data_IF_723765811415
#
_entry.id   IF_723765811415
#
_cell.length_a   1.000
_cell.length_b   1.000
_cell.length_c   1.000
_cell.angle_alpha   90.00
_cell.angle_beta   90.00
_cell.angle_gamma   90.00
#
_symmetry.space_group_name_H-M   'P 1'
#
loop_
_entity.id
_entity.type
_entity.pdbx_description
1 polymer ?
#
# COMPACT_ATOMS: atom_id res chain seq x y z
N UNK A 1 -9.66 26.49 -1.16
CA UNK A 1 -9.27 26.88 -2.60
C UNK A 1 -7.82 26.82 -2.25
N UNK A 2 -6.86 27.00 -1.73
CA UNK A 2 -5.76 27.05 -1.86
C UNK A 2 -4.72 25.32 -0.89
N UNK A 3 -5.54 25.19 0.27
CA UNK A 3 -5.87 23.61 0.32
C UNK A 3 -5.64 22.47 -0.67
N UNK A 4 -6.64 22.78 -1.45
CA UNK A 4 -7.27 22.03 -2.32
C UNK A 4 -6.19 21.57 -3.59
N UNK A 5 -5.90 22.47 -3.80
CA UNK A 5 -4.83 22.98 -4.82
C UNK A 5 -3.19 22.48 -4.64
N UNK A 6 -2.98 22.93 -2.98
CA UNK A 6 -1.90 22.15 -2.40
C UNK A 6 -2.04 20.69 -2.74
N UNK A 7 -3.32 20.19 -2.13
CA UNK A 7 -3.30 18.44 -1.53
C UNK A 7 -3.08 18.13 -3.34
N UNK A 8 -3.78 18.61 -4.55
CA UNK A 8 -3.82 18.20 -5.32
C UNK A 8 -1.94 18.01 -5.79
N UNK A 9 -1.64 18.94 -5.89
CA UNK A 9 0.07 19.17 -6.22
C UNK A 9 0.66 18.21 -5.60
N UNK A 10 0.47 18.09 -4.31
CA UNK A 10 1.57 16.77 -3.57
C UNK A 10 1.17 15.14 -4.00
N UNK A 11 -0.47 15.41 -3.99
CA UNK A 11 -0.57 13.95 -4.67
C UNK A 11 -0.32 13.15 -6.44
N UNK A 12 -0.07 14.43 -7.21
CA UNK A 12 0.60 14.68 -8.38
C UNK A 12 1.99 14.28 -8.07
N UNK A 13 2.45 14.88 -7.12
CA UNK A 13 3.95 14.67 -7.13
C UNK A 13 4.29 12.71 -6.04
N UNK A 14 3.22 12.52 -5.61
CA UNK A 14 3.60 11.31 -5.47
C UNK A 14 3.06 10.08 -6.40
N UNK A 15 2.44 10.68 -7.17
CA UNK A 15 2.09 9.64 -8.53
C UNK A 15 3.46 9.64 -9.37
N UNK A 16 4.08 10.72 -9.65
CA UNK A 16 5.29 11.00 -10.13
C UNK A 16 6.55 9.97 -9.67
N UNK A 17 6.65 10.04 -8.17
CA UNK A 17 7.39 9.75 -7.30
C UNK A 17 6.94 8.21 -7.35
N UNK A 18 5.84 7.57 -7.34
CA UNK A 18 5.17 6.10 -7.03
C UNK A 18 5.68 5.58 -8.27
N UNK A 19 5.57 6.28 -9.48
CA UNK A 19 5.99 5.66 -11.01
C UNK A 19 7.41 5.57 -11.12
N UNK A 20 8.46 6.56 -10.77
CA UNK A 20 9.64 6.31 -11.27
C UNK A 20 10.06 5.69 -9.92
N UNK A 21 9.53 5.08 -8.50
CA UNK A 21 9.62 4.01 -7.46
C UNK A 21 9.95 2.83 -8.39
N UNK A 22 8.50 2.10 -8.87
CA UNK A 22 8.23 1.18 -9.91
C UNK A 22 9.29 0.92 -10.70
N UNK A 23 9.47 1.94 -11.38
CA UNK A 23 10.43 1.95 -12.50
C UNK A 23 12.03 1.44 -12.37
N UNK A 24 12.70 2.39 -11.01
CA UNK A 24 13.63 1.99 -10.44
C UNK A 24 13.71 0.11 -9.78
N UNK A 25 12.65 0.24 -8.92
CA UNK A 25 12.33 -1.67 -8.92
C UNK A 25 12.07 -2.66 -9.64
N UNK A 26 11.31 -1.87 -11.32
CA UNK A 26 11.77 -2.87 -12.48
C UNK A 26 12.94 -3.40 -12.64
N UNK A 27 13.65 -2.13 -13.29
CA UNK A 27 15.28 -1.84 -13.60
C UNK A 27 16.30 -2.84 -12.49
N UNK A 28 16.32 -2.56 -11.05
CA UNK A 28 16.93 -3.70 -10.13
C UNK A 28 16.35 -5.13 -10.48
N UNK A 29 15.26 -5.64 -10.55
CA UNK A 29 14.74 -6.79 -10.62
C UNK A 29 15.43 -7.52 -11.87
N UNK A 30 15.53 -6.40 -12.76
CA UNK A 30 16.18 -7.35 -14.20
C UNK A 30 17.78 -7.23 -14.03
N UNK A 31 18.57 -7.27 -12.91
CA UNK A 31 20.13 -7.08 -13.14
C UNK A 31 20.45 -8.34 -12.99
N UNK A 32 21.39 -8.46 -13.76
CA UNK A 32 21.65 -9.77 -14.41
C UNK A 32 22.58 -10.76 -12.86
N UNK A 33 22.78 -9.86 -12.40
CA UNK A 33 23.70 -10.51 -10.73
C UNK A 33 22.79 -11.04 -9.42
N UNK A 34 21.18 -10.89 -10.50
CA UNK A 34 20.25 -11.11 -9.21
C UNK A 34 19.84 -12.42 -9.34
N UNK A 35 19.75 -13.93 -8.33
CA UNK A 35 19.15 -14.90 -9.14
C UNK A 35 17.83 -14.94 -8.81
N UNK A 36 16.77 -15.67 -9.43
CA UNK A 36 15.23 -15.71 -9.88
C UNK A 36 14.46 -15.36 -8.49
N UNK A 37 15.06 -15.90 -7.14
CA UNK A 37 13.82 -15.48 -5.99
C UNK A 37 14.09 -13.99 -5.88
N UNK A 38 15.58 -13.35 -5.98
CA UNK A 38 15.60 -11.92 -5.74
C UNK A 38 14.47 -10.93 -6.57
N UNK A 39 14.67 -11.51 -8.02
CA UNK A 39 14.15 -11.03 -8.97
C UNK A 39 12.27 -10.82 -8.92
N UNK A 40 12.22 -12.01 -8.83
CA UNK A 40 10.83 -12.58 -8.50
C UNK A 40 10.32 -11.29 -7.27
N UNK A 41 11.12 -10.89 -5.99
CA UNK A 41 10.62 -10.27 -4.86
C UNK A 41 10.38 -8.87 -5.55
N UNK A 42 11.73 -8.37 -6.15
CA UNK A 42 11.66 -6.71 -6.62
C UNK A 42 10.62 -6.88 -7.41
N UNK A 43 9.98 -7.25 -8.42
CA UNK A 43 9.34 -7.64 -9.56
C UNK A 43 7.70 -7.45 -8.48
N UNK A 44 7.66 -8.20 -7.40
CA UNK A 44 6.05 -8.49 -7.02
C UNK A 44 5.91 -7.33 -6.39
N UNK A 45 7.08 -6.29 -5.67
CA UNK A 45 7.03 -5.33 -4.85
C UNK A 45 6.52 -4.30 -6.40
N UNK A 46 7.23 -4.38 -7.21
CA UNK A 46 6.76 -3.09 -8.62
C UNK A 46 5.55 -3.11 -8.87
N UNK A 47 5.08 -4.31 -8.92
CA UNK A 47 3.57 -4.55 -9.45
C UNK A 47 3.03 -3.95 -7.88
N UNK A 48 2.93 -4.13 -7.26
CA UNK A 48 2.19 -3.37 -6.05
C UNK A 48 2.50 -2.38 -6.34
N UNK A 49 3.09 -1.44 -6.52
CA UNK A 49 3.52 0.07 -6.69
C UNK A 49 2.82 0.63 -7.85
N UNK A 50 2.92 0.22 -9.02
CA UNK A 50 2.06 0.29 -10.29
C UNK A 50 0.56 -0.22 -9.70
N UNK A 51 0.21 -1.19 -9.29
CA UNK A 51 -1.12 -1.78 -9.16
C UNK A 51 -2.14 -0.51 -7.91
N UNK A 52 -1.01 0.31 -7.02
CA UNK A 52 -1.12 0.80 -5.76
C UNK A 52 -1.32 2.63 -6.64
N UNK A 53 -0.87 2.72 -7.36
CA UNK A 53 -0.92 4.25 -7.99
C UNK A 53 -2.34 4.38 -9.07
N UNK A 54 -2.46 2.94 -9.42
CA UNK A 54 -3.59 3.03 -9.90
C UNK A 54 -5.20 3.19 -9.04
N UNK A 55 -4.72 2.68 -7.90
CA UNK A 55 -5.94 2.55 -6.85
C UNK A 55 -5.56 4.18 -5.92
N UNK A 56 -4.60 5.01 -6.23
CA UNK A 56 -4.81 6.28 -5.70
C UNK A 56 -5.53 7.16 -6.59
N UNK A 57 -4.94 7.05 -7.88
CA UNK A 57 -5.69 7.76 -8.89
C UNK A 57 -7.42 7.65 -8.61
N UNK A 58 -7.70 6.51 -8.99
CA UNK A 58 -9.42 6.45 -8.42
C UNK A 58 -9.50 7.45 -7.08
N UNK A 59 -8.41 7.13 -6.24
CA UNK A 59 -8.98 8.03 -5.16
C UNK A 59 -9.18 9.48 -5.18
N UNK A 60 -8.29 9.95 -5.97
CA UNK A 60 -7.83 11.45 -6.72
C UNK A 60 -9.15 12.02 -7.32
N UNK A 61 -9.38 11.11 -8.69
CA UNK A 61 -11.09 11.69 -8.52
C UNK A 61 -12.06 11.30 -8.04
N UNK A 62 -12.29 10.67 -6.72
CA UNK A 62 -13.53 10.87 -6.03
C UNK A 62 -12.93 12.41 -5.35
N UNK A 63 -12.05 12.38 -5.08
CA UNK A 63 -11.73 13.58 -4.11
C UNK A 63 -11.38 15.09 -4.73
N UNK A 64 -11.01 15.33 -5.79
CA UNK A 64 -10.58 16.36 -6.43
C UNK A 64 -11.60 16.28 -7.91
N UNK A 65 -11.84 15.93 -8.42
CA UNK A 65 -13.08 15.39 -9.84
C UNK A 65 -14.44 15.40 -9.03
N UNK A 66 -14.75 15.23 -7.74
CA UNK A 66 -16.40 15.20 -7.54
C UNK A 66 -17.17 14.22 -8.21
N UNK A 67 -16.32 12.80 -8.32
CA UNK A 67 -16.32 11.66 -9.34
C UNK A 67 -17.25 10.61 -8.29
N UNK A 68 -18.47 9.58 -8.95
CA UNK A 68 -19.31 8.91 -7.83
C UNK A 68 -18.20 8.08 -7.02
N UNK A 69 -19.23 7.85 -6.25
CA UNK A 69 -18.67 6.84 -4.83
C UNK A 69 -17.60 5.99 -5.62
N UNK A 70 -18.12 5.12 -6.63
CA UNK A 70 -17.61 3.75 -7.59
C UNK A 70 -16.55 3.58 -7.73
N UNK A 71 -15.58 5.20 -7.52
CA UNK A 71 -14.15 5.42 -7.60
C UNK A 71 -13.52 5.37 -5.85
N UNK A 72 -13.77 5.60 -5.36
CA UNK A 72 -13.18 5.15 -4.15
C UNK A 72 -13.84 3.98 -4.06
N UNK A 73 -14.83 2.88 -3.85
CA UNK A 73 -14.90 1.42 -4.08
C UNK A 73 -13.78 0.60 -4.64
N UNK A 74 -13.63 1.44 -6.02
CA UNK A 74 -12.53 0.98 -7.10
C UNK A 74 -10.91 1.29 -6.12
N UNK A 75 -11.20 2.08 -5.98
CA UNK A 75 -9.67 2.67 -5.34
C UNK A 75 -9.18 1.87 -3.83
N UNK A 76 -10.37 1.27 -2.87
CA UNK A 76 -10.10 0.18 -2.10
C UNK A 76 -10.08 -0.92 -2.93
N UNK A 77 -10.48 -1.62 -3.53
CA UNK A 77 -10.63 -3.01 -4.37
C UNK A 77 -9.13 -3.13 -4.55
N UNK A 78 -8.94 -2.10 -5.53
CA UNK A 78 -7.56 -2.50 -6.42
C UNK A 78 -6.06 -1.64 -5.30
N UNK A 79 -6.63 -1.25 -4.25
CA UNK A 79 -5.84 -1.12 -3.27
C UNK A 79 -5.56 -2.08 -2.28
N UNK A 80 -6.27 -2.45 -2.04
CA UNK A 80 -6.29 -3.72 -1.13
C UNK A 80 -5.40 -5.23 -2.19
N UNK A 81 -5.88 -5.37 -3.13
CA UNK A 81 -5.20 -6.06 -3.94
C UNK A 81 -3.92 -5.91 -4.30
N UNK A 82 -3.42 -4.59 -4.19
CA UNK A 82 -2.41 -4.18 -4.50
C UNK A 82 -1.19 -4.60 -3.80
N UNK A 83 -1.68 -4.80 -2.66
CA UNK A 83 -1.18 -5.33 -1.19
C UNK A 83 -0.78 -7.21 -1.08
N UNK A 84 -2.05 -7.84 -1.50
CA UNK A 84 -1.90 -9.16 -1.25
C UNK A 84 -0.36 -9.63 -2.51
N UNK A 85 0.19 -9.00 -3.39
CA UNK A 85 1.18 -9.10 -4.14
C UNK A 85 2.44 -9.03 -3.80
N UNK A 86 2.13 -7.89 -2.86
CA UNK A 86 3.56 -7.70 -1.86
C UNK A 86 3.91 -8.09 -0.94
N UNK A 87 2.16 -8.69 -0.21
CA UNK A 87 2.39 -10.15 0.74
C UNK A 87 2.92 -11.59 0.51
N UNK A 88 2.69 -11.32 -1.00
CA UNK A 88 2.95 -12.83 -1.62
C UNK A 88 4.75 -12.65 -1.95
N UNK A 89 5.07 -12.00 -2.38
CA UNK A 89 6.62 -11.71 -2.29
C UNK A 89 7.14 -11.53 -1.15
N UNK A 90 6.88 -11.56 -0.29
CA UNK A 90 7.11 -11.37 0.90
C UNK A 90 7.02 -12.88 1.02
N UNK A 91 6.04 -13.29 1.71
CA UNK A 91 5.89 -14.88 2.40
C UNK A 91 6.54 -15.77 1.00
N UNK A 92 7.30 -15.62 0.37
CA UNK A 92 7.72 -16.29 -0.68
C UNK A 92 8.99 -16.63 -0.74
N UNK A 93 9.74 -15.16 -0.54
CA UNK A 93 10.95 -14.72 -0.80
C UNK A 93 11.71 -14.09 0.95
N UNK A 94 11.46 -14.13 1.53
CA UNK A 94 11.51 -13.30 3.02
C UNK A 94 10.73 -14.43 4.19
N UNK A 95 9.89 -14.61 4.31
CA UNK A 95 9.13 -15.21 5.41
C UNK A 95 8.30 -16.36 5.24
N UNK A 96 9.31 -17.32 4.26
CA UNK A 96 8.84 -19.03 4.01
C UNK A 96 8.62 -19.79 4.96
N UNK A 97 8.61 -19.69 6.23
CA UNK A 97 7.88 -20.51 7.11
C UNK A 97 6.20 -19.75 7.19
N UNK A 98 5.37 -19.07 6.83
CA UNK A 98 4.43 -18.96 6.95
C UNK A 98 3.19 -19.59 6.34
N UNK A 99 4.21 -20.13 5.49
CA UNK A 99 3.50 -21.13 3.85
C UNK A 99 1.86 -20.37 3.63
N UNK A 100 2.04 -19.42 3.12
CA UNK A 100 1.23 -17.97 2.58
C UNK A 100 0.34 -18.26 2.98
N UNK A 101 -0.21 -18.07 4.71
CA UNK A 101 -1.25 -17.70 5.57
C UNK A 101 -1.76 -16.24 5.60
N UNK A 102 -0.38 -15.48 5.60
CA UNK A 102 -1.28 -14.10 5.18
C UNK A 102 -1.68 -13.33 4.13
N UNK A 103 -1.10 -14.39 3.06
CA UNK A 103 -1.43 -14.03 1.49
C UNK A 103 -2.93 -14.39 1.58
N UNK A 104 -3.11 -15.79 2.43
CA UNK A 104 -4.50 -16.79 2.04
C UNK A 104 -5.50 -15.32 2.55
N UNK A 105 -5.34 -15.03 3.81
CA UNK A 105 -6.17 -13.99 4.96
C UNK A 105 -6.87 -12.94 3.88
N UNK A 106 -5.66 -12.56 3.72
CA UNK A 106 -5.55 -11.17 2.40
C UNK A 106 -6.58 -11.58 0.96
N UNK A 107 -6.38 -12.81 0.89
CA UNK A 107 -7.50 -12.80 -0.38
C UNK A 107 -9.02 -13.20 0.04
N UNK A 108 -9.10 -14.04 1.24
CA UNK A 108 -9.99 -14.20 1.88
C UNK A 108 -11.26 -12.74 1.74
N UNK A 109 -10.56 -11.84 2.23
CA UNK A 109 -10.88 -10.43 3.03
C UNK A 109 -11.13 -9.63 1.61
N UNK A 110 -10.58 -9.84 0.69
CA UNK A 110 -10.57 -8.98 -0.97
C UNK A 110 -11.95 -9.88 -0.70
N UNK A 111 -11.64 -11.00 -1.11
CA UNK A 111 -12.97 -11.22 -1.93
C UNK A 111 -14.34 -11.79 -0.62
N UNK A 112 -14.22 -11.17 0.24
CA UNK A 112 -15.77 -10.91 1.09
C UNK A 112 -15.97 -9.14 0.22
N UNK A 113 -14.93 -8.79 0.73
CA UNK A 113 -15.26 -6.96 0.05
C UNK A 113 -16.01 -6.66 -1.33
N UNK A 114 -15.30 -7.87 -2.20
CA UNK A 114 -15.46 -8.01 -3.42
C UNK A 114 -16.99 -7.92 -3.50
N UNK A 115 -17.67 -9.39 -2.77
CA UNK A 115 -19.00 -9.91 -2.72
C UNK A 115 -19.85 -8.61 -2.02
N UNK A 116 -19.27 -8.17 -1.17
CA UNK A 116 -19.78 -6.79 -0.08
C UNK A 116 -20.58 -5.55 -1.54
N UNK A 117 -19.45 -5.33 -1.96
CA UNK A 117 -19.40 -4.19 -2.68
C UNK A 117 -20.25 -4.00 -3.99
N UNK A 118 -20.66 -5.96 -4.67
CA UNK A 118 -21.72 -6.28 -5.79
C UNK A 118 -22.56 -6.18 -4.53
N UNK A 119 -23.03 -7.51 -3.72
CA UNK A 119 -24.29 -6.91 -3.06
C UNK A 119 -25.03 -5.55 -2.88
N UNK A 120 -24.09 -4.89 -2.52
CA UNK A 120 -24.36 -3.07 -2.08
C UNK A 120 -24.94 -2.81 -3.67
N UNK A 121 -24.01 -3.28 -4.66
CA UNK A 121 -24.59 -1.91 -6.45
C UNK A 121 -25.86 -2.67 -6.23
N UNK A 122 -25.55 -4.17 -6.53
CA UNK A 122 -26.73 -4.95 -6.88
C UNK A 122 -28.39 -4.45 -5.88
N UNK A 123 -28.30 -4.50 -4.32
CA UNK A 123 -29.52 -3.94 -3.86
C UNK A 123 -28.76 -2.95 -2.58
N UNK A 124 -29.06 -1.70 -3.07
CA UNK A 124 -27.83 -0.16 -2.54
C UNK A 124 -28.63 -0.38 -1.03
N UNK A 125 -27.70 -0.41 -0.11
CA UNK A 125 -28.34 -0.16 1.44
C UNK A 125 -29.08 -1.67 2.28
N UNK A 126 -28.47 -2.82 1.64
CA UNK A 126 -29.03 -4.27 2.36
C UNK A 126 -27.52 -4.65 2.94
N UNK A 127 -26.34 -3.93 2.80
CA UNK A 127 -25.14 -4.35 3.73
C UNK A 127 -24.83 -3.01 4.65
N UNK A 128 -25.16 -2.61 5.59
CA UNK A 128 -24.27 -1.67 6.04
C UNK A 128 -23.25 -0.71 6.00
N UNK A 129 -22.56 0.28 5.68
CA UNK A 129 -21.52 1.02 5.31
C UNK A 129 -20.56 0.60 6.72
N UNK A 130 -21.09 0.52 8.25
CA UNK A 130 -20.02 0.11 9.12
C UNK A 130 -19.63 -1.14 8.84
N UNK A 131 -20.28 -1.88 8.63
CA UNK A 131 -19.60 -3.42 8.07
C UNK A 131 -18.08 -3.48 6.75
N UNK A 132 -18.50 -2.69 6.06
CA UNK A 132 -17.38 -2.81 5.09
C UNK A 132 -16.46 -1.73 5.69
N UNK A 133 -16.65 -0.69 6.35
CA UNK A 133 -15.42 0.12 7.02
C UNK A 133 -14.69 -1.23 8.27
N UNK A 134 -15.47 -1.71 8.86
CA UNK A 134 -14.41 -2.88 10.23
C UNK A 134 -13.63 -3.91 9.04
N UNK A 135 -14.02 -4.59 7.64
CA UNK A 135 -13.56 -5.30 7.48
C UNK A 135 -12.05 -4.35 6.93
N UNK A 136 -12.55 -3.45 6.22
CA UNK A 136 -11.77 -2.42 5.92
C UNK A 136 -10.21 -1.89 6.82
N UNK A 137 -11.00 -1.99 8.11
CA UNK A 137 -9.98 -1.24 9.43
C UNK A 137 -9.01 -2.51 9.70
N UNK A 138 -9.96 -4.01 9.86
CA UNK A 138 -9.09 -5.02 10.28
C UNK A 138 -8.11 -5.26 8.95
N UNK A 139 -8.26 -5.49 7.84
CA UNK A 139 -7.62 -5.68 6.65
C UNK A 139 -6.39 -4.70 6.62
N UNK A 140 -6.36 -3.64 7.33
CA UNK A 140 -5.53 -2.24 6.99
C UNK A 140 -4.44 -2.92 8.37
N UNK A 141 -4.89 -2.93 9.08
CA UNK A 141 -4.52 -3.46 10.49
C UNK A 141 -3.67 -4.66 10.54
N UNK A 142 -3.82 -5.84 10.06
CA UNK A 142 -3.42 -6.92 10.09
C UNK A 142 -2.76 -7.26 9.00
N UNK A 143 -2.90 -6.99 7.65
CA UNK A 143 -2.25 -6.98 6.76
C UNK A 143 -0.89 -5.95 6.69
N UNK A 144 -1.57 -4.58 6.80
CA UNK A 144 -0.38 -4.00 6.35
C UNK A 144 0.41 -3.68 7.38
N UNK A 145 0.61 -4.24 8.96
CA UNK A 145 1.49 -4.11 9.84
C UNK A 145 1.75 -5.18 10.09
N UNK A 146 1.47 -6.29 9.11
CA UNK A 146 2.55 -7.82 9.05
C UNK A 146 3.54 -7.48 8.14
N UNK A 147 3.61 -6.36 7.24
CA UNK A 147 4.83 -6.32 6.86
C UNK A 147 6.27 -5.41 7.17
N UNK A 148 6.15 -4.54 7.93
CA UNK A 148 6.85 -4.16 8.67
C UNK A 148 7.31 -5.28 9.76
N UNK A 149 6.78 -5.52 10.21
CA UNK A 149 6.63 -6.43 11.39
C UNK A 149 7.72 -7.27 11.36
N UNK A 150 7.97 -8.17 9.68
CA UNK A 150 8.43 -9.02 8.85
C UNK A 150 9.90 -8.42 8.85
N UNK A 151 10.43 -7.19 8.44
CA UNK A 151 11.34 -6.04 8.23
C UNK A 151 11.72 -6.08 9.95
N UNK A 152 11.15 -6.04 10.77
CA UNK A 152 11.64 -5.51 12.38
C UNK A 152 12.45 -6.76 12.44
N UNK A 153 11.25 -8.10 12.33
CA UNK A 153 12.31 -9.27 12.23
C UNK A 153 13.53 -10.03 12.02
N UNK A 154 13.18 -9.64 10.31
CA UNK A 154 14.51 -9.44 9.49
C UNK A 154 15.99 -8.62 10.45
N UNK A 155 15.59 -7.49 10.63
CA UNK A 155 16.54 -6.68 11.36
C UNK A 155 16.96 -6.87 12.83
N UNK A 156 16.43 -7.52 13.56
CA UNK A 156 16.84 -8.03 14.47
C UNK A 156 17.30 -9.53 14.12
N UNK A 157 17.54 -10.31 13.50
CA UNK A 157 18.28 -11.38 13.37
C UNK A 157 19.48 -10.83 12.46
N UNK A 158 20.06 -9.85 11.76
CA UNK A 158 21.05 -9.55 10.87
C UNK A 158 21.66 -8.86 11.46
N UNK A 159 22.73 -8.75 10.72
CA UNK A 159 24.48 -7.83 11.18
C UNK A 159 24.28 -7.06 10.09
N UNK A 160 25.17 -5.75 10.80
CA UNK A 160 25.70 -4.61 9.71
C UNK A 160 24.88 -4.05 8.37
N UNK A 161 24.60 -3.92 7.31
CA UNK A 161 23.70 -3.56 5.89
C UNK A 161 22.92 -3.96 6.03
N UNK A 162 22.16 -5.49 6.28
CA UNK A 162 20.96 -5.84 6.05
C UNK A 162 19.96 -5.34 7.58
N UNK A 163 21.00 -5.08 8.57
CA UNK A 163 19.82 -4.58 9.69
C UNK A 163 19.63 -3.30 9.52
N UNK A 164 20.37 -2.66 8.85
CA UNK A 164 20.22 -1.21 8.81
C UNK A 164 19.09 -1.11 7.68
N UNK A 165 19.38 -1.78 6.46
CA UNK A 165 18.14 -1.67 5.14
C UNK A 165 16.80 -2.24 5.91
N UNK A 166 16.77 -3.01 6.43
CA UNK A 166 15.78 -3.62 6.90
C UNK A 166 15.26 -2.58 7.72
N UNK A 167 15.52 -2.09 8.80
CA UNK A 167 14.88 -1.19 9.69
C UNK A 167 14.40 0.19 8.84
N UNK A 168 15.57 0.56 7.57
CA UNK A 168 14.54 1.29 6.78
C UNK A 168 13.68 1.06 6.40
N UNK A 169 13.17 0.26 5.52
CA UNK A 169 12.13 -1.00 4.65
C UNK A 169 11.10 -0.45 5.78
N UNK A 170 11.19 -0.59 7.02
CA UNK A 170 9.76 -0.96 8.50
C UNK A 170 9.84 0.23 8.69
N UNK A 171 10.49 1.28 8.61
CA UNK A 171 10.19 2.62 9.28
C UNK A 171 9.51 3.29 8.04
N UNK A 172 9.85 3.14 6.69
CA UNK A 172 9.27 3.46 5.55
C UNK A 172 7.90 3.12 5.46
N UNK A 173 7.81 2.19 5.96
CA UNK A 173 5.99 1.41 5.36
C UNK A 173 5.32 2.25 6.61
N UNK A 174 5.87 1.48 7.71
CA UNK A 174 5.46 2.64 8.87
C UNK A 174 4.47 3.80 8.78
N UNK A 175 5.59 4.77 8.34
CA UNK A 175 5.42 6.15 7.90
C UNK A 175 3.80 5.89 6.67
N UNK A 176 4.41 4.93 5.55
CA UNK A 176 3.42 5.08 4.27
C UNK A 176 2.07 4.81 4.84
N UNK A 177 1.90 3.66 5.67
CA UNK A 177 1.19 3.38 6.19
C UNK A 177 0.20 4.50 6.99
N UNK A 178 0.89 4.80 8.28
CA UNK A 178 0.46 6.63 8.37
C UNK A 178 -0.53 7.48 7.64
N UNK A 179 0.00 7.44 6.30
CA UNK A 179 -0.33 8.53 5.21
C UNK A 179 -1.60 7.86 4.62
N UNK A 180 -1.74 6.60 4.57
CA UNK A 180 -2.57 5.17 3.69
C UNK A 180 -3.69 5.44 5.25
N UNK A 181 -3.32 5.66 6.46
CA UNK A 181 -4.59 5.56 7.72
C UNK A 181 -5.16 7.17 7.45
N UNK A 182 -4.30 7.94 7.36
CA UNK A 182 -4.94 9.56 7.23
C UNK A 182 -5.93 9.62 6.03
N UNK A 183 -5.57 8.89 5.06
CA UNK A 183 -6.45 8.87 4.07
C UNK A 183 -7.58 8.08 4.29
N UNK A 184 -7.90 7.65 5.33
CA UNK A 184 -9.27 6.61 5.30
C UNK A 184 -10.53 7.21 5.97
N UNK A 185 -11.46 7.27 5.46
CA UNK A 185 -12.48 8.14 6.14
C UNK A 185 -13.45 7.67 6.97
N UNK A 186 -13.27 6.18 7.63
CA UNK A 186 -12.93 6.08 9.24
C UNK A 186 -12.49 6.77 10.19
N UNK A 187 -11.17 7.42 9.93
CA UNK A 187 -10.44 7.79 11.18
C UNK A 187 -10.80 8.96 10.78
N UNK A 188 -10.68 10.25 9.61
CA UNK A 188 -10.65 11.45 9.45
C UNK A 188 -12.04 11.65 8.66
N UNK A 189 -12.71 12.51 9.04
CA UNK A 189 -13.63 13.45 8.16
C UNK A 189 -12.30 14.12 6.76
N UNK A 190 -13.32 13.89 5.61
CA UNK A 190 -12.25 14.50 4.66
C UNK A 190 -12.44 15.73 4.39
N UNK A 191 -12.65 16.81 5.06
CA UNK A 191 -12.51 18.38 5.75
C UNK A 191 -11.06 18.63 6.12
N UNK A 192 -10.82 17.79 6.81
CA UNK A 192 -9.47 18.00 7.41
C UNK A 192 -8.13 18.25 6.96
N UNK A 193 -7.39 19.18 7.59
CA UNK A 193 -5.86 18.95 6.93
C UNK A 193 -5.33 18.11 6.72
N UNK A 194 -5.42 17.36 7.75
CA UNK A 194 -4.87 15.81 8.21
C UNK A 194 -5.10 14.93 6.75
N UNK A 195 -6.39 14.63 6.23
CA UNK A 195 -6.78 14.16 5.25
C UNK A 195 -6.39 14.78 3.99
N UNK A 196 -6.10 15.82 3.65
CA UNK A 196 -5.62 16.61 1.88
C UNK A 196 -3.86 16.50 2.47
N UNK A 197 -3.24 16.66 3.21
CA UNK A 197 -1.93 17.49 3.45
C UNK A 197 -0.88 16.16 4.02
N UNK A 198 -1.10 16.00 4.99
CA UNK A 198 -0.84 14.86 6.13
C UNK A 198 -0.49 13.09 5.27
N UNK A 199 -1.76 13.04 4.71
CA UNK A 199 -1.28 11.68 3.76
C UNK A 199 -0.35 11.62 2.18
N UNK A 200 -0.90 12.39 1.64
CA UNK A 200 0.17 12.43 0.23
C UNK A 200 2.01 12.58 0.97
N UNK A 201 1.79 13.68 2.20
CA UNK A 201 3.38 14.28 2.71
C UNK A 201 3.77 12.40 2.91
N UNK A 202 3.22 11.80 4.30
CA UNK A 202 3.30 10.99 4.90
C UNK A 202 3.77 9.74 3.90
N UNK A 203 2.85 9.45 3.01
CA UNK A 203 2.76 8.54 1.73
C UNK A 203 4.27 8.58 0.87
N UNK A 204 4.53 9.87 0.60
CA UNK A 204 5.65 10.15 -0.01
C UNK A 204 7.18 9.74 0.78
N UNK A 205 7.28 10.51 2.16
CA UNK A 205 8.50 10.52 2.75
C UNK A 205 8.57 8.74 2.98
N UNK A 206 8.01 8.04 3.39
CA UNK A 206 7.73 7.13 3.69
C UNK A 206 7.98 5.73 2.63
N UNK A 207 7.89 6.05 1.62
CA UNK A 207 7.63 6.30 0.51
C UNK A 207 9.53 6.14 -0.11
N UNK A 208 9.81 7.26 0.27
CA UNK A 208 11.42 7.55 -0.06
C UNK A 208 12.06 7.04 0.96
N UNK A 209 11.98 6.54 2.15
CA UNK A 209 12.54 5.71 2.88
C UNK A 209 12.14 4.74 2.56
N UNK A 210 11.69 4.19 2.05
CA UNK A 210 11.65 2.60 1.81
C UNK A 210 12.41 2.25 0.52
N UNK A 211 12.24 3.12 -0.65
CA UNK A 211 12.64 2.93 -1.85
C UNK A 211 14.28 3.13 -1.38
N UNK A 212 15.02 4.26 -0.35
CA UNK A 212 16.04 4.03 -0.31
C UNK A 212 16.56 2.65 0.60
N UNK A 213 15.81 2.00 1.26
CA UNK A 213 16.30 1.18 2.04
C UNK A 213 16.37 -0.10 0.98
N UNK A 214 15.72 -0.12 0.11
CA UNK A 214 15.79 -1.47 -0.75
C UNK A 214 16.63 -1.32 -1.75
N UNK A 215 16.93 0.41 -2.17
CA UNK A 215 18.14 0.47 -3.62
C UNK A 215 19.51 -0.21 -2.90
N UNK A 216 19.91 0.15 -2.09
CA UNK A 216 21.09 0.08 -1.17
C UNK A 216 21.30 -1.40 -1.83
N UNK A 217 22.45 -1.44 -2.02
CA UNK A 217 23.67 -3.18 -1.91
C UNK A 217 23.77 -3.46 -0.78
N UNK A 218 23.74 -4.92 -0.30
CA UNK A 218 23.72 -5.35 0.78
C UNK A 218 25.28 -5.70 1.05
#
# INVERSE_FOLDING_TARGET
MQINEISMALWIIFFVFSGIFGILLTRKAFKPEFERPQREYYLGIAIFIFIHIVARISYYYYDFIDAQELYWELGALIGIGSVIFLIYAIERHIYTRSKFIITIIATINLTVLLIITIVNFMNPGFISPDIKLIIQIINTAVIGLFIPLIYLYVAIKSSSTYRRNSLLIAIGIIIFLGGQTAHNRGFFIPDNILYFILSPTLMLIGGVIFLYGLLKPA
#
